data_IF_900022585413
#
_entry.id   IF_900022585413
#
_cell.length_a   1.000
_cell.length_b   1.000
_cell.length_c   1.000
_cell.angle_alpha   90.00
_cell.angle_beta   90.00
_cell.angle_gamma   90.00
#
_symmetry.space_group_name_H-M   'P 1'
#
loop_
_entity.id
_entity.type
_entity.pdbx_description
1 polymer ?
#
# COMPACT_ATOMS: atom_id res chain seq x y z
N UNK A 1 -29.75 -13.84 -17.84
CA UNK A 1 -28.50 -13.29 -18.40
C UNK A 1 -27.29 -13.37 -17.78
N UNK A 2 -26.19 -14.30 -17.40
CA UNK A 2 -25.27 -13.50 -15.82
C UNK A 2 -24.34 -12.52 -17.25
N UNK A 3 -24.18 -11.39 -16.41
CA UNK A 3 -23.45 -10.31 -16.15
C UNK A 3 -21.96 -10.66 -16.32
N UNK A 4 -20.93 -9.81 -16.99
CA UNK A 4 -19.59 -10.20 -17.25
C UNK A 4 -18.48 -9.86 -15.90
N UNK A 5 -17.68 -10.48 -15.47
CA UNK A 5 -17.36 -10.20 -14.49
C UNK A 5 -16.77 -9.04 -14.20
N UNK A 6 -16.16 -8.23 -15.08
CA UNK A 6 -16.27 -6.67 -14.89
C UNK A 6 -17.38 -5.78 -13.82
N UNK A 7 -18.44 -6.41 -13.86
CA UNK A 7 -19.85 -5.73 -13.11
C UNK A 7 -19.65 -6.45 -11.58
N UNK A 8 -20.07 -5.55 -10.92
CA UNK A 8 -20.42 -5.61 -9.64
C UNK A 8 -20.99 -6.41 -9.32
N UNK A 9 -20.96 -7.71 -8.77
CA UNK A 9 -21.44 -8.93 -7.67
C UNK A 9 -23.11 -8.79 -7.71
N UNK A 10 -23.52 -7.41 -7.35
CA UNK A 10 -24.70 -7.07 -7.64
C UNK A 10 -25.73 -6.61 -8.44
N UNK A 11 -25.22 -7.00 -9.16
CA UNK A 11 -25.31 -6.72 -11.02
C UNK A 11 -26.35 -7.91 -12.00
N UNK A 12 -27.34 -7.38 -12.13
CA UNK A 12 -28.06 -8.42 -13.19
C UNK A 12 -28.68 -8.07 -14.32
N UNK A 13 -29.15 -8.88 -15.30
CA UNK A 13 -29.66 -8.14 -16.53
C UNK A 13 -31.44 -8.88 -16.20
N UNK A 14 -32.50 -7.69 -15.65
CA UNK A 14 -34.37 -8.29 -15.71
C UNK A 14 -34.53 -8.88 -17.35
N UNK A 15 -35.48 -8.70 -17.07
CA UNK A 15 -36.28 -9.86 -18.12
C UNK A 15 -36.46 -8.88 -19.60
N UNK A 16 -36.70 -7.21 -19.27
CA UNK A 16 -35.99 -6.49 -20.55
C UNK A 16 -35.30 -6.63 -21.25
N UNK A 17 -33.93 -7.31 -20.68
CA UNK A 17 -32.59 -7.08 -21.05
C UNK A 17 -31.67 -5.80 -20.68
N UNK A 18 -32.44 -5.18 -19.52
CA UNK A 18 -31.36 -4.06 -18.71
C UNK A 18 -30.55 -4.44 -17.38
N UNK A 19 -29.72 -4.00 -17.71
CA UNK A 19 -28.87 -3.98 -16.56
C UNK A 19 -29.24 -3.35 -15.09
N UNK A 20 -29.02 -3.95 -14.28
CA UNK A 20 -29.38 -4.07 -12.80
C UNK A 20 -28.64 -4.22 -11.72
N UNK A 21 -28.65 -2.66 -10.85
CA UNK A 21 -27.79 -2.96 -9.56
C UNK A 21 -28.66 -3.10 -8.12
N UNK A 22 -28.59 -4.14 -7.89
CA UNK A 22 -29.09 -4.64 -6.77
C UNK A 22 -30.84 -4.36 -6.99
N UNK A 23 -31.68 -4.67 -8.38
CA UNK A 23 -32.78 -5.06 -8.54
C UNK A 23 -33.10 -3.28 -9.46
N UNK A 24 -32.02 -2.41 -9.22
CA UNK A 24 -32.82 -0.86 -9.60
C UNK A 24 -31.87 -0.41 -10.91
N UNK A 25 -32.46 -0.48 -11.84
CA UNK A 25 -32.36 -0.13 -13.43
C UNK A 25 -31.74 1.15 -13.51
N UNK A 26 -30.57 1.19 -14.27
CA UNK A 26 -29.92 2.69 -14.60
C UNK A 26 -31.06 4.07 -14.51
N UNK A 27 -31.78 3.75 -15.33
CA UNK A 27 -32.59 5.03 -15.66
C UNK A 27 -33.67 5.44 -14.09
N UNK A 28 -33.68 4.22 -13.49
CA UNK A 28 -34.25 4.55 -11.95
C UNK A 28 -33.49 5.24 -11.26
N UNK A 29 -32.23 5.16 -11.17
CA UNK A 29 -30.79 5.41 -10.55
C UNK A 29 -30.78 7.05 -11.01
N UNK A 30 -30.74 7.02 -12.40
CA UNK A 30 -30.31 8.46 -13.06
C UNK A 30 -31.91 9.40 -12.63
N UNK A 31 -33.01 9.09 -12.99
CA UNK A 31 -34.36 9.84 -12.37
C UNK A 31 -34.41 10.36 -10.64
N UNK A 32 -33.73 9.42 -9.67
CA UNK A 32 -33.52 9.76 -8.37
C UNK A 32 -32.22 10.74 -8.37
N UNK A 33 -31.16 10.36 -8.80
CA UNK A 33 -29.58 11.28 -7.97
C UNK A 33 -29.63 11.99 -9.84
N UNK A 34 -30.02 11.91 -10.70
CA UNK A 34 -29.30 12.71 -11.73
C UNK A 34 -28.16 12.37 -12.33
N UNK A 35 -27.62 12.82 -13.26
CA UNK A 35 -26.63 12.85 -14.40
C UNK A 35 -25.41 13.35 -14.30
N UNK A 36 -24.44 13.38 -14.40
CA UNK A 36 -23.56 12.13 -14.20
C UNK A 36 -23.65 11.52 -13.14
N UNK A 37 -23.71 10.01 -13.00
CA UNK A 37 -23.33 9.44 -11.72
C UNK A 37 -22.52 8.22 -11.65
N UNK A 38 -22.06 8.15 -10.40
CA UNK A 38 -20.51 7.31 -10.82
C UNK A 38 -21.75 6.12 -9.41
N UNK A 39 -21.74 5.01 -9.86
CA UNK A 39 -22.84 3.57 -8.96
C UNK A 39 -21.51 3.21 -8.11
N UNK A 40 -21.43 2.93 -6.84
CA UNK A 40 -19.90 2.28 -6.35
C UNK A 40 -21.48 0.83 -5.30
N UNK A 41 -21.00 -0.52 -5.47
CA UNK A 41 -21.31 -1.69 -4.88
C UNK A 41 -20.77 -1.63 -3.74
N UNK A 42 -21.03 -1.46 -2.72
CA UNK A 42 -20.14 -1.11 -1.65
C UNK A 42 -20.46 -2.79 -0.82
N UNK A 43 -21.00 -4.02 -1.18
CA UNK A 43 -21.39 -5.14 -0.88
C UNK A 43 -20.06 -5.38 -1.53
N UNK A 44 -19.68 -5.54 -2.79
CA UNK A 44 -19.01 -5.95 -3.87
C UNK A 44 -17.58 -5.48 -3.24
N UNK A 45 -17.18 -4.38 -2.90
CA UNK A 45 -16.04 -3.76 -2.41
C UNK A 45 -15.56 -4.42 -1.09
N UNK A 46 -16.59 -4.66 0.05
CA UNK A 46 -16.85 -5.44 1.51
C UNK A 46 -16.46 -6.63 1.10
N UNK A 47 -16.85 -7.60 -0.13
CA UNK A 47 -16.77 -8.83 -0.15
C UNK A 47 -15.36 -8.85 -1.13
N UNK A 48 -15.08 -8.22 -1.84
CA UNK A 48 -13.39 -8.01 -2.63
C UNK A 48 -12.57 -8.19 -1.26
N UNK A 49 -12.67 -7.15 -0.57
CA UNK A 49 -11.48 -6.45 0.47
C UNK A 49 -11.70 -7.73 1.58
N UNK A 50 -12.49 -7.95 2.16
CA UNK A 50 -12.25 -9.32 2.92
C UNK A 50 -11.74 -11.07 2.23
N UNK A 51 -12.05 -10.45 0.83
CA UNK A 51 -11.08 -11.90 0.02
C UNK A 51 -9.63 -11.69 -0.14
N UNK A 52 -9.26 -10.57 -0.33
CA UNK A 52 -8.08 -10.21 -0.10
C UNK A 52 -7.14 -10.69 0.37
N UNK A 53 -8.15 -10.11 2.21
CA UNK A 53 -7.21 -10.41 3.73
C UNK A 53 -7.28 -11.77 3.96
N UNK A 54 -8.22 -12.22 3.65
CA UNK A 54 -8.45 -14.40 3.90
C UNK A 54 -7.38 -14.61 3.18
N UNK A 55 -7.12 -14.30 1.61
CA UNK A 55 -6.10 -14.85 0.63
C UNK A 55 -4.83 -14.85 1.41
N UNK A 56 -4.21 -13.76 1.70
CA UNK A 56 -2.96 -13.35 2.26
C UNK A 56 -2.81 -14.07 3.52
N UNK A 57 -3.75 -14.10 4.48
CA UNK A 57 -3.66 -14.66 5.40
C UNK A 57 -3.14 -16.77 5.22
N UNK A 58 -3.87 -17.04 4.52
CA UNK A 58 -4.35 -18.11 4.29
C UNK A 58 -2.69 -18.15 3.85
N UNK A 59 -2.22 -17.86 2.53
CA UNK A 59 -1.02 -17.75 1.55
C UNK A 59 0.25 -18.21 3.03
N UNK A 60 -0.07 -17.34 3.26
CA UNK A 60 1.06 -16.73 5.02
C UNK A 60 0.67 -17.08 6.14
N UNK A 61 0.52 -18.58 6.39
CA UNK A 61 -0.61 -18.84 7.59
C UNK A 61 0.25 -18.72 8.60
N UNK A 62 1.82 -18.50 8.36
CA UNK A 62 2.85 -18.43 9.72
C UNK A 62 3.91 -16.64 10.06
N UNK A 63 2.79 -16.18 9.21
CA UNK A 63 3.34 -14.44 8.88
C UNK A 63 1.92 -13.85 9.56
N UNK A 64 2.12 -12.61 10.15
CA UNK A 64 1.31 -11.76 9.71
C UNK A 64 1.53 -10.93 8.55
N UNK A 65 0.36 -10.84 8.12
CA UNK A 65 0.32 -10.27 6.91
C UNK A 65 -0.86 -9.10 7.09
N UNK A 66 -0.22 -7.94 6.15
CA UNK A 66 -0.83 -6.79 6.26
C UNK A 66 -1.92 -6.01 4.80
N UNK A 67 -3.04 -6.32 4.31
CA UNK A 67 -2.90 -5.97 2.60
C UNK A 67 -3.20 -4.57 2.81
N UNK A 68 -3.00 -3.59 2.06
CA UNK A 68 -3.27 -2.43 1.56
C UNK A 68 -4.19 -2.30 0.72
N UNK A 69 -4.82 -1.01 0.91
CA UNK A 69 -6.09 -0.81 -0.44
C UNK A 69 -5.02 0.54 -0.62
N UNK A 70 -5.56 0.88 -1.83
CA UNK A 70 -4.54 1.67 -2.59
C UNK A 70 -5.83 3.06 -2.95
N UNK A 71 -5.27 4.14 -1.67
CA UNK A 71 -6.24 4.77 -1.79
C UNK A 71 -6.68 5.96 -3.23
N UNK A 72 -5.36 5.83 -4.16
CA UNK A 72 -5.31 6.77 -4.96
C UNK A 72 -6.34 5.88 -6.05
N UNK A 73 -7.15 4.57 -6.11
CA UNK A 73 -7.97 3.66 -7.14
C UNK A 73 -9.53 4.76 -6.82
N UNK A 74 -9.75 5.45 -5.42
CA UNK A 74 -11.13 5.78 -4.85
C UNK A 74 -10.85 6.26 -3.49
N UNK A 75 -11.10 7.23 -2.96
CA UNK A 75 -11.51 7.56 -1.08
C UNK A 75 -12.18 8.26 -1.20
N UNK A 76 -12.94 7.77 -0.98
CA UNK A 76 -14.43 8.32 0.30
C UNK A 76 -14.80 8.07 1.62
N UNK A 77 -15.33 8.71 2.65
CA UNK A 77 -15.21 8.56 3.80
C UNK A 77 -16.20 6.79 4.03
N UNK A 78 -17.06 6.74 3.43
CA UNK A 78 -17.29 5.65 3.16
C UNK A 78 -16.33 4.40 2.95
N UNK A 79 -15.60 4.37 1.65
CA UNK A 79 -14.40 3.45 1.17
C UNK A 79 -13.35 2.91 2.37
N UNK A 80 -13.45 4.43 2.59
CA UNK A 80 -12.40 4.44 4.04
C UNK A 80 -12.83 3.17 5.30
N UNK A 81 -14.08 3.58 5.71
CA UNK A 81 -14.54 2.34 6.60
C UNK A 81 -14.71 1.30 6.14
N UNK A 82 -15.27 0.77 5.07
CA UNK A 82 -15.22 -0.82 4.37
C UNK A 82 -13.87 -1.24 4.43
N UNK A 83 -13.51 -0.47 3.79
CA UNK A 83 -11.86 -1.33 3.72
C UNK A 83 -11.10 -1.59 4.96
N UNK A 84 -11.08 -0.89 5.87
CA UNK A 84 -11.00 -0.76 7.23
C UNK A 84 -11.21 -1.78 8.27
N UNK A 85 -12.83 -1.77 7.92
CA UNK A 85 -13.95 -2.62 8.70
C UNK A 85 -13.42 -4.48 8.08
N UNK A 86 -13.04 -4.19 6.99
CA UNK A 86 -12.50 -5.54 6.83
C UNK A 86 -11.12 -5.81 6.44
N UNK A 87 -10.57 -5.13 7.63
CA UNK A 87 -8.88 -5.51 7.94
C UNK A 87 -7.72 -4.95 7.20
N UNK A 88 -8.14 -4.07 5.96
CA UNK A 88 -7.01 -3.09 5.63
C UNK A 88 -6.17 -2.28 6.10
N UNK A 89 -5.48 -2.14 5.81
CA UNK A 89 -4.95 -0.54 5.50
C UNK A 89 -5.01 -0.25 4.53
N UNK A 90 -4.81 1.41 4.75
CA UNK A 90 -5.26 2.44 3.53
C UNK A 90 -3.42 3.21 3.06
N UNK A 91 -3.44 3.20 1.74
CA UNK A 91 -2.10 3.49 1.37
C UNK A 91 -2.54 5.19 1.02
N UNK A 92 -2.25 6.36 1.41
CA UNK A 92 -2.40 7.21 0.98
C UNK A 92 -1.20 8.22 0.37
N UNK A 93 -0.96 8.92 -0.85
CA UNK A 93 -0.05 9.48 -1.95
C UNK A 93 -0.56 11.21 -1.49
N UNK A 94 -1.09 11.82 -0.47
CA UNK A 94 -1.50 13.26 -1.10
C UNK A 94 -1.99 14.01 0.61
N UNK A 95 -1.83 15.01 1.12
CA UNK A 95 -2.64 15.31 2.26
C UNK A 95 -4.62 15.19 2.20
N UNK A 96 -4.63 15.21 0.75
CA UNK A 96 -6.20 15.13 0.77
C UNK A 96 -6.50 13.80 1.41
N UNK A 97 -5.93 12.52 0.59
CA UNK A 97 -6.27 11.60 0.79
C UNK A 97 -5.85 11.24 2.35
N UNK A 98 -4.87 11.76 3.18
CA UNK A 98 -5.18 11.70 4.28
C UNK A 98 -5.82 11.76 5.33
N UNK A 99 -6.43 13.33 4.99
CA UNK A 99 -7.72 13.89 5.76
C UNK A 99 -8.63 13.44 5.50
N UNK A 100 -8.99 12.81 4.10
CA UNK A 100 -10.21 11.97 4.13
C UNK A 100 -10.13 10.82 4.96
N UNK A 101 -8.95 10.18 5.22
CA UNK A 101 -8.71 8.98 5.85
C UNK A 101 -9.62 9.03 7.17
N UNK A 102 -8.33 9.86 7.46
CA UNK A 102 -8.97 10.55 9.18
C UNK A 102 -10.18 11.07 9.59
N UNK A 103 -10.63 11.80 8.64
CA UNK A 103 -11.84 12.48 8.85
C UNK A 103 -12.82 11.16 8.53
N UNK A 104 -12.43 9.90 8.21
CA UNK A 104 -13.61 8.94 8.38
C UNK A 104 -13.58 8.11 9.51
N UNK A 105 -12.62 8.26 10.74
CA UNK A 105 -12.34 8.22 12.02
C UNK A 105 -10.84 6.66 11.55
N UNK A 106 -10.64 6.16 10.13
CA UNK A 106 -9.50 5.68 10.44
C UNK A 106 -8.46 5.83 11.47
N UNK A 107 -7.95 4.77 12.28
CA UNK A 107 -6.89 5.24 13.19
C UNK A 107 -5.37 5.75 12.19
N UNK A 108 -3.94 6.08 12.80
CA UNK A 108 -2.96 6.44 12.16
C UNK A 108 -2.27 5.40 11.56
N UNK A 109 -2.19 4.26 12.81
CA UNK A 109 -1.72 3.17 12.52
C UNK A 109 -2.37 2.44 11.30
N UNK A 110 -3.49 2.36 10.92
CA UNK A 110 -4.07 1.68 9.84
C UNK A 110 -3.89 2.16 8.57
N UNK A 111 -2.85 3.74 8.72
CA UNK A 111 -2.77 4.52 7.43
C UNK A 111 -1.09 4.32 6.96
N UNK A 112 -0.96 4.37 6.01
CA UNK A 112 0.54 4.13 5.06
C UNK A 112 0.72 5.67 4.36
N UNK A 113 1.92 6.14 4.18
CA UNK A 113 1.98 7.42 3.58
C UNK A 113 2.80 7.63 2.04
N UNK A 114 2.64 7.40 0.98
CA UNK A 114 3.29 7.22 -0.11
C UNK A 114 3.66 8.34 -0.66
N UNK A 115 4.14 8.26 -1.72
CA UNK A 115 4.74 9.72 -2.85
C UNK A 115 6.03 9.64 -2.50
N UNK A 116 6.70 10.09 -3.97
CA UNK A 116 7.73 10.77 -4.36
C UNK A 116 8.04 11.97 -3.93
N UNK A 117 7.23 13.18 -3.69
CA UNK A 117 7.35 14.53 -3.22
C UNK A 117 6.65 14.72 -2.10
N UNK A 118 7.20 14.11 -0.79
CA UNK A 118 6.18 14.48 0.03
C UNK A 118 6.47 15.48 0.77
N UNK A 119 5.48 16.54 1.46
CA UNK A 119 5.57 18.02 1.70
C UNK A 119 6.02 17.34 3.11
N UNK A 120 6.95 18.46 4.03
CA UNK A 120 6.91 18.32 5.40
C UNK A 120 5.83 18.31 6.21
N UNK A 121 4.60 19.10 5.95
CA UNK A 121 3.04 18.71 6.41
C UNK A 121 3.16 17.52 6.09
N UNK A 122 2.82 17.05 5.09
CA UNK A 122 2.50 15.49 5.06
C UNK A 122 3.15 14.24 6.00
N UNK A 123 4.59 15.03 6.27
CA UNK A 123 5.06 14.15 7.36
C UNK A 123 4.86 14.20 8.80
N UNK A 124 4.95 15.45 8.85
CA UNK A 124 4.29 15.69 10.16
C UNK A 124 3.25 15.73 10.59
N UNK A 125 2.00 15.68 9.84
CA UNK A 125 0.52 15.15 10.17
C UNK A 125 0.55 13.49 10.07
N UNK A 126 1.55 12.73 9.07
CA UNK A 126 1.71 11.29 8.95
C UNK A 126 2.39 10.83 10.53
N UNK A 127 3.24 11.58 11.12
CA UNK A 127 3.95 11.33 12.20
C UNK A 127 3.03 11.97 13.62
N UNK A 128 2.49 12.93 13.60
CA UNK A 128 1.90 13.04 14.56
C UNK A 128 0.22 12.53 15.02
N UNK A 129 -0.48 11.41 13.65
CA UNK A 129 -1.29 10.84 14.07
C UNK A 129 -0.72 9.80 13.67
N UNK A 130 0.78 9.22 13.88
CA UNK A 130 1.10 7.88 14.08
C UNK A 130 0.52 6.62 13.31
N UNK A 131 1.27 7.75 12.09
CA UNK A 131 0.67 6.58 10.35
C UNK A 131 1.74 5.03 10.87
N UNK A 132 1.07 3.78 10.10
CA UNK A 132 1.63 2.54 10.37
C UNK A 132 3.11 2.82 9.58
N UNK A 133 3.72 3.15 8.44
CA UNK A 133 4.58 3.20 7.67
C UNK A 133 4.47 4.90 7.47
N UNK A 134 5.92 5.13 6.92
CA UNK A 134 6.56 6.17 6.08
C UNK A 134 6.99 5.44 5.15
N UNK A 135 6.59 5.76 3.41
CA UNK A 135 7.39 4.65 2.60
C UNK A 135 8.35 5.80 2.12
N UNK A 136 9.50 5.61 2.56
CA UNK A 136 10.70 6.14 1.96
C UNK A 136 10.81 5.97 0.47
N UNK A 137 10.94 7.21 -0.59
CA UNK A 137 10.87 7.36 -1.83
C UNK A 137 12.26 7.56 -2.55
N UNK A 138 13.10 8.37 -1.81
CA UNK A 138 14.20 8.93 -2.36
C UNK A 138 15.01 9.10 -1.25
N UNK A 139 16.40 9.19 -1.26
CA UNK A 139 17.35 9.28 -0.40
C UNK A 139 17.60 10.40 0.58
N UNK A 140 17.17 11.93 0.24
CA UNK A 140 17.15 12.86 1.14
C UNK A 140 15.82 12.51 2.13
N UNK A 141 14.91 11.75 1.65
CA UNK A 141 13.52 11.91 2.74
C UNK A 141 14.37 11.57 4.10
N UNK A 142 14.90 10.48 4.83
CA UNK A 142 15.14 9.98 5.98
C UNK A 142 15.75 10.83 6.93
N UNK A 143 16.25 12.10 6.34
CA UNK A 143 17.00 12.61 6.99
C UNK A 143 16.13 14.33 7.49
N UNK A 144 15.24 14.26 6.65
CA UNK A 144 13.60 15.43 6.92
C UNK A 144 12.54 14.48 7.83
N UNK A 145 12.47 13.24 7.47
CA UNK A 145 11.59 12.68 8.48
C UNK A 145 12.12 12.68 9.93
N UNK A 146 13.70 12.08 9.98
CA UNK A 146 13.68 12.32 11.13
C UNK A 146 14.27 13.76 11.87
N UNK A 147 14.25 14.95 11.53
CA UNK A 147 14.00 15.68 11.72
C UNK A 147 12.75 16.32 12.62
N UNK A 148 11.80 16.12 11.73
CA UNK A 148 10.49 16.58 11.82
C UNK A 148 10.17 15.50 13.10
N UNK A 149 10.29 14.19 12.79
CA UNK A 149 10.10 13.37 14.42
C UNK A 149 10.69 13.74 15.70
N UNK A 150 12.16 14.01 15.71
CA UNK A 150 12.80 15.09 16.67
C UNK A 150 12.59 15.78 16.96
N UNK A 151 12.19 17.22 16.20
CA UNK A 151 11.04 18.01 16.39
C UNK A 151 10.23 18.05 17.41
N UNK A 152 9.04 16.98 17.15
CA UNK A 152 7.57 16.62 17.51
C UNK A 152 8.27 15.70 18.97
N UNK A 153 9.07 15.41 18.88
CA UNK A 153 9.32 14.45 19.98
C UNK A 153 8.78 13.14 20.05
N UNK A 154 8.39 12.45 18.67
CA UNK A 154 7.91 11.25 18.59
C UNK A 154 8.66 10.47 17.42
N UNK A 155 8.39 9.07 17.52
CA UNK A 155 9.02 8.34 16.49
C UNK A 155 7.81 8.02 14.99
N UNK A 156 8.88 8.25 14.03
CA UNK A 156 8.34 7.75 12.62
C UNK A 156 8.80 6.22 12.26
N UNK A 157 7.81 5.74 11.39
CA UNK A 157 8.16 4.23 11.32
C UNK A 157 8.42 4.33 9.55
N UNK A 158 9.63 4.18 8.64
CA UNK A 158 9.75 4.01 7.40
C UNK A 158 9.69 2.90 6.94
N UNK A 159 9.69 2.45 5.65
CA UNK A 159 9.55 1.92 4.84
C UNK A 159 10.54 2.01 3.22
N UNK A 160 11.77 1.64 3.08
CA UNK A 160 12.63 1.82 1.90
C UNK A 160 11.47 1.20 0.41
N UNK A 161 11.55 2.25 -0.39
CA UNK A 161 11.04 1.45 -1.45
C UNK A 161 12.20 1.72 -2.37
N UNK A 162 12.50 0.37 -2.55
CA UNK A 162 13.46 0.25 -3.86
C UNK A 162 12.88 -0.06 -5.41
N UNK A 163 13.80 0.27 -6.10
CA UNK A 163 13.74 -0.24 -7.66
C UNK A 163 14.26 -1.34 -7.99
N UNK A 164 13.63 -2.16 -8.23
CA UNK A 164 14.29 -3.66 -8.39
C UNK A 164 14.79 -3.98 -9.76
N UNK A 165 14.34 -3.02 -10.77
CA UNK A 165 14.77 -3.42 -12.26
C UNK A 165 14.03 -4.26 -13.11
N UNK A 166 12.95 -4.83 -12.29
CA UNK A 166 12.26 -6.03 -12.72
C UNK A 166 11.05 -5.38 -13.41
N UNK A 167 11.28 -5.52 -15.18
CA UNK A 167 10.23 -5.27 -15.64
C UNK A 167 8.43 -6.12 -15.02
N UNK A 168 7.70 -5.68 -14.78
CA UNK A 168 6.25 -5.83 -14.36
C UNK A 168 5.16 -5.67 -15.46
N UNK A 169 4.53 -6.87 -16.48
CA UNK A 169 3.92 -6.93 -17.63
C UNK A 169 3.14 -6.07 -17.22
N UNK A 170 3.04 -4.36 -18.34
CA UNK A 170 1.90 -3.76 -18.34
C UNK A 170 2.52 -2.86 -19.13
N UNK A 171 1.96 -2.00 -19.58
CA UNK A 171 2.26 -0.52 -20.51
C UNK A 171 3.46 0.06 -20.26
N UNK A 172 4.44 0.32 -21.34
CA UNK A 172 5.68 0.96 -20.68
C UNK A 172 5.96 2.00 -20.50
N UNK A 173 4.69 3.25 -20.18
CA UNK A 173 4.47 3.99 -19.48
C UNK A 173 3.97 4.29 -18.11
N UNK A 174 3.81 3.14 -17.83
CA UNK A 174 2.99 2.60 -16.42
C UNK A 174 3.87 1.91 -15.70
N UNK A 175 4.97 1.64 -16.12
CA UNK A 175 5.96 0.71 -15.57
C UNK A 175 6.27 1.69 -14.35
N UNK A 176 6.84 0.58 -13.18
CA UNK A 176 7.66 1.65 -12.36
C UNK A 176 8.56 1.43 -11.40
N UNK A 177 8.88 0.09 -12.23
CA UNK A 177 10.02 -0.63 -11.87
C UNK A 177 11.74 -0.34 -12.37
N UNK A 178 11.58 0.28 -13.38
CA UNK A 178 12.61 0.76 -14.21
C UNK A 178 13.71 1.62 -13.65
N UNK A 179 15.01 1.44 -13.77
CA UNK A 179 16.16 2.40 -13.09
C UNK A 179 15.95 3.77 -13.48
N UNK A 180 15.70 4.42 -14.33
CA UNK A 180 15.14 5.57 -14.65
C UNK A 180 14.19 5.87 -14.28
N UNK A 181 13.07 5.40 -13.25
CA UNK A 181 11.81 5.86 -13.13
C UNK A 181 11.87 7.06 -12.03
N UNK A 182 11.06 7.74 -11.62
CA UNK A 182 10.91 8.66 -10.60
C UNK A 182 10.36 8.16 -9.29
N UNK A 183 10.34 6.44 -9.22
CA UNK A 183 10.17 6.47 -8.06
C UNK A 183 11.23 4.80 -7.50
N UNK A 184 11.37 5.25 -5.60
CA UNK A 184 12.20 4.38 -5.05
C UNK A 184 13.92 4.81 -5.43
N UNK A 185 14.49 3.95 -4.47
CA UNK A 185 15.63 4.08 -4.96
C UNK A 185 16.60 2.75 -5.60
N UNK A 186 17.09 2.88 -6.63
CA UNK A 186 17.97 1.95 -7.26
C UNK A 186 18.77 1.15 -6.57
N UNK A 187 18.38 -0.76 -6.40
CA UNK A 187 19.30 -1.33 -6.23
C UNK A 187 20.42 -1.24 -7.11
N UNK A 188 21.68 -1.01 -6.15
CA UNK A 188 22.97 -0.91 -6.90
C UNK A 188 23.47 -2.95 -7.73
N UNK A 189 23.95 -2.53 -8.80
CA UNK A 189 24.31 -3.89 -8.96
C UNK A 189 25.45 -4.91 -8.18
N UNK A 190 25.16 -6.14 -7.91
CA UNK A 190 25.80 -7.02 -7.17
C UNK A 190 27.61 -6.72 -7.51
N UNK A 191 28.08 -6.46 -6.28
CA UNK A 191 29.43 -5.82 -6.09
C UNK A 191 29.60 -4.43 -6.30
N UNK A 192 28.76 -3.69 -5.94
CA UNK A 192 28.43 -2.12 -5.92
C UNK A 192 29.17 -2.10 -4.31
N UNK A 193 29.85 -1.35 -4.09
CA UNK A 193 30.03 -1.08 -2.61
C UNK A 193 28.83 -0.53 -1.85
N UNK A 194 28.59 -1.43 -0.92
CA UNK A 194 26.98 -0.91 -0.38
C UNK A 194 27.01 -0.36 0.75
N UNK A 195 28.76 0.25 1.02
CA UNK A 195 28.90 1.16 2.02
C UNK A 195 28.24 2.87 1.52
N UNK A 196 28.40 2.69 0.13
CA UNK A 196 27.53 4.13 -0.74
C UNK A 196 25.99 4.07 -0.76
N UNK A 197 25.30 3.53 -0.13
CA UNK A 197 24.49 3.02 0.28
C UNK A 197 23.95 4.21 1.10
N UNK A 198 24.08 5.53 1.52
CA UNK A 198 24.08 6.19 2.47
C UNK A 198 22.98 6.25 3.23
N UNK A 199 21.75 5.80 2.51
CA UNK A 199 20.40 5.76 3.25
C UNK A 199 19.64 4.91 4.08
N UNK A 200 20.93 3.94 3.97
CA UNK A 200 20.95 2.20 5.12
C UNK A 200 21.39 2.99 6.51
N UNK A 201 22.77 4.00 6.35
CA UNK A 201 23.36 4.43 7.49
C UNK A 201 22.20 5.71 7.70
N UNK A 202 21.42 6.39 7.01
CA UNK A 202 20.62 7.53 7.39
C UNK A 202 19.11 6.99 7.83
N UNK A 203 18.78 5.67 7.21
CA UNK A 203 17.77 5.25 8.28
C UNK A 203 17.96 4.69 9.89
N UNK A 204 19.64 4.14 10.07
CA UNK A 204 19.64 3.76 11.69
C UNK A 204 19.30 5.36 12.56
N UNK A 205 19.49 6.24 11.70
CA UNK A 205 19.51 7.24 12.80
C UNK A 205 17.99 7.62 12.57
N UNK A 206 17.10 7.64 11.89
CA UNK A 206 15.46 7.69 12.11
C UNK A 206 15.16 7.42 13.47
N UNK A 207 15.99 6.76 14.39
CA UNK A 207 15.64 6.32 15.25
C UNK A 207 16.45 7.34 16.83
N UNK A 208 15.85 7.75 17.58
CA UNK A 208 16.60 8.39 18.75
C UNK A 208 17.53 7.38 19.26
N UNK A 209 18.58 8.20 19.51
CA UNK A 209 19.96 7.43 20.33
C UNK A 209 19.28 6.88 22.08
N UNK A 210 19.59 5.79 21.73
CA UNK A 210 19.32 5.22 22.97
C UNK A 210 17.87 4.63 22.59
N UNK A 211 17.03 4.42 21.97
CA UNK A 211 15.64 4.24 22.03
C UNK A 211 16.25 2.32 21.19
N UNK A 212 15.84 1.40 21.56
CA UNK A 212 15.64 -0.36 20.93
C UNK A 212 14.92 -0.17 20.54
N UNK A 213 14.28 0.76 19.28
CA UNK A 213 13.46 0.52 18.30
C UNK A 213 13.80 -0.40 16.92
N UNK A 214 13.51 -1.41 17.29
CA UNK A 214 14.02 -2.66 16.60
C UNK A 214 12.88 -2.55 15.41
N UNK A 215 13.03 -2.83 14.43
CA UNK A 215 12.43 -3.27 13.48
C UNK A 215 12.23 -5.20 13.59
N UNK A 216 11.36 -5.27 14.40
CA UNK A 216 10.66 -6.25 14.77
C UNK A 216 11.83 -6.61 16.33
N UNK A 217 11.31 -7.75 16.53
CA UNK A 217 11.82 -8.53 17.92
C UNK A 217 12.99 -9.25 18.01
N UNK A 218 13.91 -8.79 17.12
CA UNK A 218 15.33 -9.82 16.86
C UNK A 218 16.51 -9.41 17.33
N UNK A 219 16.91 -9.46 18.11
CA UNK A 219 18.54 -9.40 18.92
C UNK A 219 19.35 -9.22 18.38
N UNK A 220 19.13 -8.89 16.96
CA UNK A 220 20.22 -8.36 16.11
C UNK A 220 20.67 -6.81 15.82
N UNK A 221 22.07 -6.69 15.44
CA UNK A 221 22.11 -5.56 14.96
C UNK A 221 21.49 -4.79 14.24
N UNK A 222 20.99 -3.08 14.05
CA UNK A 222 20.53 -2.80 13.54
C UNK A 222 20.85 -2.43 11.83
N UNK A 223 22.14 -2.96 11.25
CA UNK A 223 22.32 -2.89 9.97
C UNK A 223 21.84 -4.51 9.58
N UNK A 224 22.10 -5.65 9.92
CA UNK A 224 21.48 -6.95 9.80
C UNK A 224 20.39 -6.74 9.44
N UNK A 225 19.48 -6.50 10.42
CA UNK A 225 17.56 -6.06 9.53
C UNK A 225 17.56 -5.98 8.91
N UNK A 226 18.03 -4.48 8.74
CA UNK A 226 17.82 -3.93 7.70
C UNK A 226 18.47 -4.47 6.02
N UNK A 227 19.33 -5.24 6.09
CA UNK A 227 19.70 -6.21 5.03
C UNK A 227 19.08 -7.27 4.51
N UNK A 228 18.42 -7.91 5.85
CA UNK A 228 17.01 -9.18 5.87
C UNK A 228 15.88 -8.69 5.42
N UNK A 229 15.20 -7.29 5.97
CA UNK A 229 14.01 -6.74 5.13
C UNK A 229 14.53 -6.91 4.37
N UNK A 230 15.03 -6.00 3.55
CA UNK A 230 15.68 -5.54 2.04
C UNK A 230 15.87 -6.64 1.39
N UNK A 231 16.29 -7.88 1.47
CA UNK A 231 16.43 -9.02 1.18
C UNK A 231 15.12 -10.12 1.11
N UNK A 232 14.20 -9.73 2.34
CA UNK A 232 12.98 -10.36 2.68
C UNK A 232 11.76 -9.63 1.44
N UNK A 233 11.58 -8.33 1.03
CA UNK A 233 10.78 -7.26 -0.12
C UNK A 233 11.63 -7.92 -1.28
N UNK A 234 13.01 -7.90 -1.76
CA UNK A 234 13.35 -8.16 -3.06
C UNK A 234 13.25 -9.66 -3.48
N UNK A 235 13.21 -10.57 -2.31
CA UNK A 235 13.10 -12.24 -3.11
C UNK A 235 11.81 -12.09 -3.54
N UNK A 236 10.78 -11.56 -2.53
CA UNK A 236 9.24 -12.25 -2.58
C UNK A 236 8.50 -11.77 -3.70
N UNK A 237 7.84 -10.57 -3.68
CA UNK A 237 7.17 -10.07 -4.86
C UNK A 237 7.23 -10.49 -6.27
N UNK A 238 8.68 -10.16 -6.78
CA UNK A 238 9.02 -10.22 -8.02
C UNK A 238 10.13 -11.57 -9.13
N UNK A 239 9.81 -12.69 -8.29
CA UNK A 239 10.30 -13.62 -9.29
C UNK A 239 9.54 -14.68 -9.58
N UNK A 240 8.56 -14.22 -10.37
CA UNK A 240 7.32 -15.48 -11.23
C UNK A 240 8.00 -16.09 -12.06
N UNK A 241 8.68 -16.01 -12.37
CA UNK A 241 9.96 -16.22 -13.67
C UNK A 241 10.70 -17.66 -13.17
N UNK A 242 11.16 -17.74 -12.52
CA UNK A 242 11.95 -18.77 -11.59
C UNK A 242 11.05 -19.72 -10.93
N UNK A 243 11.94 -20.94 -10.63
CA UNK A 243 11.25 -21.97 -10.30
C UNK A 243 11.23 -22.05 -8.11
N UNK A 244 11.36 -21.11 -8.00
CA UNK A 244 11.23 -20.57 -6.55
C UNK A 244 10.45 -19.74 -6.11
N UNK A 245 9.54 -19.38 -6.76
CA UNK A 245 8.40 -19.01 -6.55
C UNK A 245 8.04 -19.50 -4.91
N UNK A 246 7.48 -19.05 -3.90
CA UNK A 246 7.52 -19.80 -2.53
C UNK A 246 5.67 -20.41 -3.22
N UNK A 247 5.66 -21.71 -2.27
CA UNK A 247 4.62 -22.20 -2.53
C UNK A 247 2.98 -21.01 -2.05
N UNK A 248 3.32 -20.51 -0.79
CA UNK A 248 2.60 -18.54 -1.07
C UNK A 248 2.09 -17.68 -1.66
N UNK A 249 2.99 -17.95 -2.37
CA UNK A 249 2.89 -16.55 -3.23
C UNK A 249 2.37 -17.49 -4.56
N UNK A 250 2.47 -18.56 -4.75
CA UNK A 250 1.83 -19.31 -5.64
C UNK A 250 0.43 -19.07 -5.20
N UNK A 251 -0.27 -19.74 -3.79
CA UNK A 251 -1.87 -19.50 -3.49
C UNK A 251 -2.15 -18.26 -3.16
N UNK A 252 -1.47 -17.08 -3.18
CA UNK A 252 -1.74 -15.46 -3.28
C UNK A 252 -2.29 -15.30 -4.94
N UNK A 253 -1.15 -15.50 -5.82
CA UNK A 253 -1.81 -15.37 -7.48
C UNK A 253 -3.11 -16.20 -7.31
N UNK A 254 -2.86 -17.31 -7.44
CA UNK A 254 -4.59 -18.42 -7.76
C UNK A 254 -5.83 -17.81 -6.80
N UNK A 255 -5.71 -17.36 -5.79
CA UNK A 255 -6.76 -16.88 -4.93
C UNK A 255 -7.36 -15.39 -5.33
N UNK A 256 -6.06 -14.55 -6.37
CA UNK A 256 -6.82 -13.19 -6.70
C UNK A 256 -7.35 -13.08 -7.96
#
# INVERSE_FOLDING_TARGET
>A
MAVTPIWPAGSNVNEQGEITFHGRTAESLLNEFGSPLYVIDTDDVRARAAKFVKSAANAFNNTVTHVSFAGKALLSKEICRIVTESGMLIDTCTMGEMRIALAAGVPGRRLVLHGNNKSDAEIELAITEGFAKIVVDEPNEPARIAEIAKRLGKRARVMLRVTSGIHAGGHEFVSTAHEDQKFGVALLPVGADASKLNVLDDLTDVTPAGSNARLGESETTPGENVERQLQYDIKYPYDMSHEKVSEGDRKLAEAM
#
